data_IF_326920055303
#
_entry.id   IF_326920055303
#
_cell.length_a   1.000
_cell.length_b   1.000
_cell.length_c   1.000
_cell.angle_alpha   90.00
_cell.angle_beta   90.00
_cell.angle_gamma   90.00
#
_symmetry.space_group_name_H-M   'P 1'
#
loop_
_entity.id
_entity.type
_entity.pdbx_description
1 polymer ?
#
# COMPACT_ATOMS: atom_id res chain seq x y z
N UNK A 1 -8.58 -12.88 -8.43
CA UNK A 1 -8.10 -12.68 -7.26
C UNK A 1 -8.46 -10.87 -7.70
N UNK A 2 -9.06 -10.57 -6.32
CA UNK A 2 -9.32 -8.93 -6.95
C UNK A 2 -7.98 -7.87 -6.27
N UNK A 3 -7.26 -7.12 -6.68
CA UNK A 3 -6.26 -6.08 -6.32
C UNK A 3 -6.90 -4.85 -6.07
N UNK A 4 -6.40 -4.34 -4.80
CA UNK A 4 -6.74 -2.76 -4.59
C UNK A 4 -5.34 -2.02 -5.01
N UNK A 5 -5.40 -1.59 -5.79
CA UNK A 5 -3.88 -0.79 -5.90
C UNK A 5 -4.63 0.52 -5.33
N UNK A 6 -3.68 1.21 -4.40
CA UNK A 6 -3.76 2.34 -3.65
C UNK A 6 -2.39 2.83 -4.68
N UNK A 7 -2.16 3.93 -5.15
CA UNK A 7 -1.34 4.95 -5.53
C UNK A 7 -1.09 6.22 -4.41
N UNK A 8 0.12 5.74 -3.46
CA UNK A 8 0.57 6.65 -2.61
C UNK A 8 1.07 7.79 -3.69
N UNK A 9 0.56 8.91 -4.09
CA UNK A 9 1.22 10.35 -4.77
C UNK A 9 2.68 10.42 -4.42
N UNK A 10 3.34 10.64 -5.57
CA UNK A 10 4.61 11.21 -5.51
C UNK A 10 5.47 11.35 -4.24
N UNK A 11 5.92 10.14 -3.70
CA UNK A 11 6.86 10.15 -2.62
C UNK A 11 7.52 8.78 -2.65
N UNK A 12 8.66 9.32 -4.07
CA UNK A 12 9.42 7.92 -4.41
C UNK A 12 10.44 7.63 -3.02
N UNK A 13 9.92 6.95 -2.52
CA UNK A 13 10.42 6.48 -1.29
C UNK A 13 11.14 5.24 -1.55
N UNK A 14 11.85 4.72 -2.73
CA UNK A 14 12.34 3.64 -3.58
C UNK A 14 12.46 4.00 -4.82
N UNK A 15 12.71 5.40 -4.60
CA UNK A 15 14.25 5.77 -5.73
C UNK A 15 13.63 6.63 -6.49
N UNK A 16 13.63 7.05 -7.61
CA UNK A 16 13.68 8.34 -8.06
C UNK A 16 12.71 7.81 -9.36
N UNK A 17 11.50 6.67 -8.94
CA UNK A 17 10.15 6.08 -9.90
C UNK A 17 8.93 6.61 -9.05
N UNK A 18 7.97 5.26 -9.50
CA UNK A 18 6.77 5.45 -8.91
C UNK A 18 6.26 4.60 -7.67
N UNK A 19 5.81 4.09 -6.74
CA UNK A 19 5.47 3.81 -5.71
C UNK A 19 3.99 3.49 -5.56
N UNK A 20 3.47 1.87 -6.34
CA UNK A 20 2.30 1.19 -6.68
C UNK A 20 2.11 0.41 -5.41
N UNK A 21 0.95 0.59 -4.65
CA UNK A 21 0.99 -0.37 -2.99
C UNK A 21 0.08 -1.11 -3.77
N UNK A 22 -0.28 -2.40 -3.58
CA UNK A 22 -1.40 -3.50 -4.26
C UNK A 22 -1.68 -4.17 -2.87
N UNK A 23 -3.18 -4.26 -2.22
CA UNK A 23 -3.15 -4.79 -0.97
C UNK A 23 -3.71 -6.34 -1.51
N UNK A 24 -3.17 -7.62 -1.10
CA UNK A 24 -4.04 -8.76 -1.31
C UNK A 24 -4.17 -9.72 -0.01
N UNK A 25 -4.90 -10.13 0.38
CA UNK A 25 -5.05 -11.37 1.22
C UNK A 25 -4.79 -10.75 2.81
N UNK A 26 -4.61 -9.31 2.86
CA UNK A 26 -3.95 -8.72 4.57
C UNK A 26 -2.57 -8.65 4.04
N UNK A 27 -2.12 -8.53 3.48
CA UNK A 27 -0.70 -8.28 2.80
C UNK A 27 -0.40 -7.08 1.82
N UNK A 28 0.43 -6.31 2.38
CA UNK A 28 0.93 -4.87 1.49
C UNK A 28 1.67 -5.57 0.24
N UNK A 29 1.80 -5.07 -1.05
CA UNK A 29 3.29 -5.24 -1.84
C UNK A 29 3.21 -3.74 -2.40
N UNK A 30 4.54 -3.33 -2.47
CA UNK A 30 4.67 -1.96 -2.62
C UNK A 30 6.07 -2.23 -3.87
N UNK A 31 5.33 -1.78 -5.12
CA UNK A 31 5.81 -1.79 -6.35
C UNK A 31 6.80 -0.95 -6.60
N UNK A 32 7.81 -0.57 -6.31
CA UNK A 32 8.93 0.81 -7.66
C UNK A 32 8.63 0.19 -8.86
N UNK A 33 8.01 1.39 -9.77
CA UNK A 33 8.20 1.11 -10.88
C UNK A 33 9.27 2.51 -11.43
N UNK A 34 10.30 1.94 -12.18
CA UNK A 34 11.22 3.07 -11.89
C UNK A 34 11.64 3.00 -14.04
N UNK A 35 12.14 4.33 -14.10
CA UNK A 35 12.73 4.25 -15.59
C UNK A 35 14.09 3.05 -15.63
N UNK A 36 13.94 2.29 -16.91
CA UNK A 36 14.89 1.52 -17.00
C UNK A 36 16.31 2.63 -17.90
N UNK A 37 17.66 1.71 -18.12
CA UNK A 37 18.30 2.12 -18.96
C UNK A 37 17.75 2.34 -20.56
N UNK A 38 17.30 1.73 -20.66
CA UNK A 38 16.62 2.33 -22.02
C UNK A 38 15.31 3.28 -22.28
N UNK A 39 15.47 4.25 -22.96
CA UNK A 39 14.61 5.10 -23.40
C UNK A 39 13.55 4.42 -23.78
N UNK A 40 13.89 3.69 -24.67
CA UNK A 40 12.46 3.15 -25.83
C UNK A 40 11.99 1.97 -24.64
N UNK A 41 11.88 1.37 -23.37
CA UNK A 41 11.23 0.31 -22.56
C UNK A 41 10.17 1.01 -22.24
N UNK A 42 9.01 -0.20 -22.38
CA UNK A 42 7.77 0.04 -22.18
C UNK A 42 7.71 0.58 -20.34
N UNK A 43 8.36 0.29 -19.81
CA UNK A 43 7.97 1.11 -18.52
C UNK A 43 8.23 2.34 -18.51
N UNK A 44 9.67 2.36 -18.88
CA UNK A 44 10.03 3.98 -19.43
C UNK A 44 9.04 4.80 -19.97
N UNK A 45 8.51 4.48 -21.17
CA UNK A 45 7.67 5.07 -21.71
C UNK A 45 5.89 5.40 -20.86
N UNK A 46 5.40 4.20 -20.06
CA UNK A 46 4.45 4.63 -19.33
C UNK A 46 4.68 5.33 -18.21
N UNK A 47 5.56 5.22 -17.42
CA UNK A 47 5.52 6.21 -16.34
C UNK A 47 5.86 8.07 -17.32
N UNK A 48 6.78 7.56 -18.34
CA UNK A 48 6.76 9.11 -18.82
C UNK A 48 5.02 9.69 -19.55
N UNK A 49 4.64 8.94 -19.70
CA UNK A 49 2.90 8.89 -19.30
C UNK A 49 2.48 9.54 -18.60
N UNK A 50 2.71 8.61 -17.61
CA UNK A 50 1.77 9.34 -16.26
C UNK A 50 2.20 10.38 -15.40
N UNK A 51 3.54 10.81 -15.76
CA UNK A 51 4.03 12.05 -15.31
C UNK A 51 3.48 13.11 -16.00
N UNK A 52 3.36 13.14 -17.50
CA UNK A 52 2.67 13.78 -18.08
C UNK A 52 1.11 14.86 -17.75
N UNK A 53 0.68 13.25 -17.87
CA UNK A 53 -1.14 12.83 -17.29
C UNK A 53 -0.85 14.04 -16.02
N UNK A 54 -0.44 13.19 -14.69
CA UNK A 54 0.03 14.28 -13.63
C UNK A 54 0.20 15.76 -14.00
N UNK A 55 1.12 15.97 -14.52
CA UNK A 55 1.52 17.53 -14.71
C UNK A 55 0.67 18.07 -15.43
N UNK A 56 -0.52 17.51 -16.31
CA UNK A 56 -1.80 18.32 -17.05
C UNK A 56 -2.76 18.50 -15.70
N UNK A 57 -3.03 17.43 -14.80
CA UNK A 57 -4.12 17.25 -13.94
C UNK A 57 -5.12 16.36 -14.90
N UNK A 58 -4.43 15.73 -15.69
CA UNK A 58 -6.04 14.88 -16.32
C UNK A 58 -5.87 13.62 -15.65
N UNK A 59 -7.08 13.62 -15.16
CA UNK A 59 -7.57 12.65 -14.23
C UNK A 59 -7.78 11.46 -14.82
N UNK A 60 -8.75 11.46 -16.11
CA UNK A 60 -8.80 10.29 -17.18
C UNK A 60 -7.61 9.73 -17.37
N UNK A 61 -6.58 10.20 -18.16
CA UNK A 61 -5.20 9.65 -18.59
C UNK A 61 -4.57 9.09 -17.64
N UNK A 62 -4.50 10.21 -16.12
CA UNK A 62 -3.87 9.32 -15.39
C UNK A 62 -4.12 8.07 -14.33
N UNK A 63 -5.84 7.63 -14.97
CA UNK A 63 -6.28 5.86 -14.37
C UNK A 63 -5.81 5.30 -15.35
N UNK A 64 -6.14 5.21 -16.78
CA UNK A 64 -6.49 4.66 -17.38
C UNK A 64 -4.68 4.31 -17.64
N UNK A 65 -3.66 4.82 -17.89
CA UNK A 65 -2.11 4.32 -17.63
C UNK A 65 -2.19 3.76 -16.05
N UNK A 66 -2.81 3.84 -14.78
CA UNK A 66 -2.57 3.65 -13.82
C UNK A 66 -2.76 1.51 -13.97
N UNK A 67 -4.23 1.70 -14.43
CA UNK A 67 -4.48 -0.03 -15.28
C UNK A 67 -3.52 -0.38 -15.89
N UNK A 68 -2.94 0.26 -17.12
CA UNK A 68 -1.68 -0.20 -17.78
C UNK A 68 -0.45 -0.98 -16.91
N UNK A 69 -0.68 0.06 -15.79
CA UNK A 69 0.91 -0.40 -14.88
C UNK A 69 0.09 -1.44 -14.21
N UNK A 70 -0.72 -2.16 -13.73
CA UNK A 70 -1.47 -2.61 -12.83
C UNK A 70 -1.14 -4.28 -13.34
N UNK A 71 -2.03 -3.73 -14.98
CA UNK A 71 -1.57 -4.99 -15.52
C UNK A 71 -0.04 -5.41 -15.72
N UNK A 72 0.84 -4.87 -15.80
CA UNK A 72 2.18 -5.08 -15.91
C UNK A 72 2.43 -5.67 -14.72
N UNK A 73 2.33 -5.30 -13.44
CA UNK A 73 2.13 -5.56 -11.96
C UNK A 73 1.72 -7.21 -11.74
N UNK A 74 0.36 -7.21 -11.95
CA UNK A 74 -0.15 -8.46 -12.35
C UNK A 74 0.33 -9.24 -13.01
N UNK A 75 0.89 -9.32 -14.69
CA UNK A 75 1.53 -10.16 -15.31
C UNK A 75 3.02 -10.64 -14.54
N UNK A 76 3.85 -9.38 -14.38
CA UNK A 76 5.17 -10.05 -14.16
C UNK A 76 4.82 -10.39 -12.17
N UNK A 77 3.74 -10.37 -11.44
CA UNK A 77 3.91 -10.70 -10.21
C UNK A 77 2.93 -11.75 -10.01
N UNK A 78 2.08 -12.26 -10.39
CA UNK A 78 1.11 -13.02 -9.65
C UNK A 78 1.46 -13.68 -8.80
N UNK A 79 2.08 -14.96 -9.56
CA UNK A 79 2.52 -16.12 -9.18
C UNK A 79 3.01 -15.96 -7.39
N UNK A 80 3.99 -14.67 -7.72
CA UNK A 80 4.28 -14.38 -6.26
C UNK A 80 4.14 -13.84 -5.25
N UNK A 81 2.61 -12.96 -5.90
CA UNK A 81 1.56 -12.28 -4.78
C UNK A 81 0.43 -13.63 -4.17
N UNK A 82 0.29 -14.61 -5.35
CA UNK A 82 -0.08 -16.15 -5.20
C UNK A 82 0.57 -17.09 -3.50
N UNK A 83 2.06 -16.69 -4.04
CA UNK A 83 2.59 -17.30 -3.31
C UNK A 83 2.63 -16.60 -1.02
N UNK A 84 3.26 -15.46 -1.68
CA UNK A 84 3.11 -15.11 -0.14
C UNK A 84 2.22 -14.07 0.46
N UNK A 85 0.90 -14.40 -0.27
CA UNK A 85 -0.32 -13.93 -0.13
C UNK A 85 -1.43 -15.11 -0.36
N UNK A 86 -1.28 -16.37 -0.15
CA UNK A 86 -2.27 -17.41 -0.45
C UNK A 86 -3.73 -17.00 0.28
N UNK A 87 -4.77 -17.40 -0.51
CA UNK A 87 -6.20 -17.64 0.05
C UNK A 87 -6.31 -17.75 1.40
N UNK A 88 -7.18 -16.91 2.30
CA UNK A 88 -7.35 -17.39 3.68
C UNK A 88 -8.63 -18.07 3.72
N UNK A 89 -8.36 -19.70 4.31
CA UNK A 89 -9.00 -20.36 4.04
C UNK A 89 -9.93 -20.63 5.37
N UNK A 90 -10.01 -20.06 6.37
CA UNK A 90 -10.62 -19.69 7.73
C UNK A 90 -11.03 -18.73 8.48
N UNK A 91 -12.23 -17.95 8.85
CA UNK A 91 -12.10 -17.19 9.89
C UNK A 91 -11.68 -16.64 10.78
N UNK A 92 -10.39 -15.80 10.28
CA UNK A 92 -9.33 -15.76 11.23
C UNK A 92 -10.20 -15.21 12.28
N UNK A 93 -9.40 -14.93 13.68
CA UNK A 93 -9.75 -13.92 14.97
C UNK A 93 -9.43 -12.88 14.25
N UNK A 94 -10.40 -11.72 14.69
CA UNK A 94 -10.74 -9.79 14.02
C UNK A 94 -8.79 -9.78 14.63
N UNK A 95 -8.01 -9.04 13.57
CA UNK A 95 -6.69 -8.66 13.74
C UNK A 95 -7.06 -7.83 15.00
N UNK A 96 -5.76 -7.54 15.71
CA UNK A 96 -5.27 -6.58 16.47
C UNK A 96 -5.45 -5.17 15.65
N UNK A 97 -5.40 -4.25 16.51
CA UNK A 97 -5.23 -2.66 15.72
C UNK A 97 -3.76 -2.68 15.32
N UNK A 98 -2.93 -3.08 16.00
CA UNK A 98 -1.94 -3.14 15.83
C UNK A 98 -1.19 -4.00 14.44
N UNK A 99 -1.60 -4.90 13.98
CA UNK A 99 -1.58 -6.12 13.29
C UNK A 99 -2.23 -5.38 12.04
N UNK A 100 -3.22 -4.66 12.15
CA UNK A 100 -4.04 -4.43 11.05
C UNK A 100 -2.93 -2.71 10.53
N UNK A 101 -2.88 -2.06 11.27
CA UNK A 101 -2.23 -0.65 10.84
C UNK A 101 -0.65 -1.30 10.21
N UNK A 102 0.36 -2.68 10.65
CA UNK A 102 1.30 -3.01 10.66
C UNK A 102 1.37 -4.30 9.96
N UNK A 103 0.24 -4.37 8.72
CA UNK A 103 0.51 -5.61 7.81
C UNK A 103 1.71 -5.81 7.30
N UNK A 104 1.83 -7.12 7.03
CA UNK A 104 3.06 -7.52 6.55
C UNK A 104 3.45 -6.98 4.87
N UNK A 105 4.24 -6.32 5.19
CA UNK A 105 4.91 -5.51 3.76
C UNK A 105 6.12 -5.97 3.04
N UNK A 106 5.65 -6.37 1.13
CA UNK A 106 6.78 -6.78 0.69
C UNK A 106 7.23 -5.94 -0.14
N UNK A 107 8.59 -5.66 -0.46
CA UNK A 107 8.96 -4.58 -1.79
C UNK A 107 9.58 -5.08 -2.80
N UNK A 108 9.15 -4.52 -3.94
CA UNK A 108 9.85 -4.96 -5.32
C UNK A 108 9.96 -3.79 -5.96
N UNK A 109 10.78 -4.05 -7.10
CA UNK A 109 11.10 -3.46 -8.07
C UNK A 109 10.31 -3.90 -9.22
N UNK A 110 9.52 -3.14 -10.15
CA UNK A 110 9.23 -3.88 -11.56
C UNK A 110 11.02 -3.42 -12.72
N UNK A 111 10.24 -4.50 -13.38
CA UNK A 111 12.14 -4.63 -14.19
C UNK A 111 11.69 -5.25 -15.26
N UNK A 112 11.90 -4.62 -16.74
CA UNK A 112 12.10 -5.47 -17.96
C UNK A 112 13.32 -6.44 -17.63
N UNK A 113 13.24 -7.61 -17.68
CA UNK A 113 14.13 -8.27 -18.10
C UNK A 113 14.21 -9.36 -18.90
N UNK A 114 14.69 -9.32 -20.09
CA UNK A 114 14.60 -10.09 -21.48
C UNK A 114 13.14 -10.32 -22.41
N UNK A 115 12.81 -8.55 -22.39
CA UNK A 115 11.68 -7.86 -22.89
C UNK A 115 10.60 -8.83 -22.29
N UNK A 116 10.41 -9.50 -21.08
CA UNK A 116 9.22 -9.61 -20.10
C UNK A 116 9.37 -8.83 -18.90
N UNK A 117 8.49 -8.26 -18.66
CA UNK A 117 7.68 -7.72 -17.23
C UNK A 117 8.05 -8.66 -16.18
N UNK A 118 8.92 -8.43 -15.62
CA UNK A 118 9.49 -9.22 -14.09
C UNK A 118 9.41 -8.27 -12.67
N UNK A 119 9.18 -8.83 -11.38
CA UNK A 119 9.57 -8.63 -9.91
C UNK A 119 10.53 -9.09 -9.23
N UNK A 120 11.29 -7.88 -9.19
CA UNK A 120 12.44 -8.23 -8.39
C UNK A 120 12.87 -7.75 -6.41
N UNK A 121 12.39 -8.76 -5.81
CA UNK A 121 12.12 -8.26 -4.64
C UNK A 121 13.46 -7.64 -3.82
N UNK A 122 13.02 -6.66 -2.87
CA UNK A 122 13.86 -5.79 -2.43
C UNK A 122 13.85 -5.74 -0.97
N UNK A 123 15.19 -5.13 -0.28
CA UNK A 123 15.07 -5.08 0.72
C UNK A 123 13.97 -3.76 1.79
N UNK A 124 12.68 -3.82 2.63
CA UNK A 124 12.64 -2.76 3.10
C UNK A 124 13.53 -1.34 3.30
N UNK A 125 12.66 -0.49 2.95
CA UNK A 125 13.54 1.16 3.23
C UNK A 125 13.69 1.01 4.70
N UNK A 126 14.50 2.03 5.29
CA UNK A 126 14.86 2.14 6.24
C UNK A 126 13.88 2.83 7.07
N UNK A 127 13.32 2.07 8.25
CA UNK A 127 12.02 2.67 8.81
C UNK A 127 12.24 4.33 9.20
N UNK A 128 11.05 5.08 8.83
CA UNK A 128 10.95 6.66 8.94
C UNK A 128 11.11 6.65 10.31
N UNK A 129 11.23 7.87 10.72
CA UNK A 129 11.09 8.50 12.07
C UNK A 129 9.87 8.38 12.72
N UNK A 130 9.76 8.24 13.50
CA UNK A 130 8.46 7.88 14.78
C UNK A 130 7.96 9.55 14.43
N UNK A 131 6.58 9.32 14.22
CA UNK A 131 5.74 10.96 14.36
C UNK A 131 5.81 10.81 16.07
N UNK A 132 6.04 11.72 16.49
CA UNK A 132 5.73 12.40 17.92
C UNK A 132 4.91 13.27 17.58
N UNK A 133 3.53 13.05 18.37
CA UNK A 133 2.00 13.76 18.33
C UNK A 133 2.27 13.89 20.14
N UNK A 134 2.34 15.25 20.39
CA UNK A 134 2.15 16.16 21.28
C UNK A 134 1.22 15.86 22.35
N UNK A 135 0.80 14.67 22.52
CA UNK A 135 -0.40 14.37 23.68
C UNK A 135 -0.20 15.01 24.84
N UNK A 136 -1.57 16.12 25.34
CA UNK A 136 -0.74 16.36 26.66
C UNK A 136 -1.58 15.30 27.24
N UNK A 137 -0.44 15.32 28.08
CA UNK A 137 -0.57 14.43 29.84
C UNK A 137 -1.90 14.99 30.36
N UNK A 138 -2.32 16.39 30.37
CA UNK A 138 -3.29 16.44 31.07
C UNK A 138 -4.40 16.27 30.83
N UNK A 139 -4.98 15.95 29.57
CA UNK A 139 -6.27 14.99 29.12
C UNK A 139 -6.34 13.74 30.21
N UNK A 140 -7.55 13.70 30.86
CA UNK A 140 -7.97 12.35 31.80
C UNK A 140 -8.23 11.16 30.44
N UNK A 141 -7.79 11.40 29.68
CA UNK A 141 -8.13 10.51 28.87
C UNK A 141 -7.79 9.14 28.15
N UNK A 142 -8.53 7.86 28.44
CA UNK A 142 -8.12 6.60 28.71
C UNK A 142 -7.06 6.34 27.31
N UNK A 143 -6.13 5.56 27.59
CA UNK A 143 -5.00 4.86 26.90
C UNK A 143 -4.75 3.61 26.60
N UNK A 144 -4.86 3.10 25.81
CA UNK A 144 -4.98 1.62 25.16
C UNK A 144 -3.46 1.27 24.00
N UNK A 145 -3.29 0.04 24.55
CA UNK A 145 -2.21 -0.46 23.56
C UNK A 145 -2.99 -0.51 22.39
N UNK A 146 -2.18 -0.42 21.27
CA UNK A 146 -3.26 -0.51 19.65
C UNK A 146 -3.36 -2.44 19.55
N UNK A 147 -2.33 -3.44 20.36
CA UNK A 147 -2.25 -4.74 20.32
C UNK A 147 -3.54 -5.04 21.46
N UNK A 148 -4.30 -4.25 22.11
CA UNK A 148 -5.27 -5.00 22.95
C UNK A 148 -6.51 -4.57 22.40
N UNK A 149 -6.43 -3.51 21.06
CA UNK A 149 -7.54 -3.12 20.66
C UNK A 149 -8.05 -4.33 19.57
N UNK A 150 -9.04 -4.92 19.36
CA UNK A 150 -9.95 -6.28 18.61
C UNK A 150 -10.24 -4.93 17.08
N UNK A 151 -10.14 -5.04 16.06
CA UNK A 151 -10.70 -5.18 14.90
C UNK A 151 -12.22 -6.00 14.62
N UNK A 152 -13.32 -5.08 14.71
CA UNK A 152 -13.89 -6.00 14.67
C UNK A 152 -15.04 -5.53 13.09
N UNK A 153 -14.66 -4.41 12.88
CA UNK A 153 -15.60 -4.43 11.34
C UNK A 153 -14.82 -2.96 10.75
N UNK A 154 -14.38 -2.85 9.17
CA UNK A 154 -13.94 -1.79 8.42
C UNK A 154 -15.33 -1.24 7.53
N UNK A 155 -15.23 -0.27 7.93
CA UNK A 155 -16.30 0.77 7.10
C UNK A 155 -15.52 1.16 5.78
N UNK A 156 -15.95 0.93 4.53
CA UNK A 156 -15.06 1.39 3.34
C UNK A 156 -16.00 2.99 2.98
N UNK A 157 -14.12 3.85 2.41
CA UNK A 157 -14.79 5.19 2.70
C UNK A 157 -12.98 5.76 2.36
N UNK A 158 -13.08 7.06 2.31
CA UNK A 158 -12.13 7.85 2.48
C UNK A 158 -11.64 8.15 3.93
N UNK A 159 -10.23 7.47 4.23
CA UNK A 159 -9.35 7.57 5.17
C UNK A 159 -9.44 6.05 5.94
N UNK A 160 -9.21 5.87 7.12
CA UNK A 160 -9.37 4.99 7.83
C UNK A 160 -10.08 4.94 8.87
N UNK A 161 -11.73 3.89 8.87
CA UNK A 161 -13.17 4.38 9.84
C UNK A 161 -12.80 2.47 10.44
N UNK A 162 -12.96 2.28 11.98
CA UNK A 162 -13.44 1.19 11.89
C UNK A 162 -14.16 0.66 13.42
N UNK A 163 -14.94 -0.01 13.12
CA UNK A 163 -15.47 -0.52 14.69
C UNK A 163 -14.37 -1.59 15.19
N UNK A 164 -14.12 -1.25 16.46
CA UNK A 164 -13.58 -1.52 17.24
C UNK A 164 -14.11 -1.84 19.01
N UNK A 165 -13.06 -3.42 19.75
CA UNK A 165 -13.20 -3.30 20.86
C UNK A 165 -12.52 -3.30 21.72
N UNK A 166 -12.22 -2.18 22.53
CA UNK A 166 -10.93 -2.11 23.45
C UNK A 166 -11.69 -2.27 25.16
N UNK A 167 -11.19 -2.97 25.72
CA UNK A 167 -11.70 -3.74 27.16
C UNK A 167 -12.72 -4.40 26.90
N UNK A 168 -13.13 -5.19 26.27
CA UNK A 168 -14.56 -5.77 26.01
C UNK A 168 -15.72 -4.68 25.56
N UNK A 169 -15.46 -3.08 25.17
CA UNK A 169 -16.60 -2.43 25.02
C UNK A 169 -16.18 -1.64 23.31
N UNK A 170 -17.28 -1.77 22.60
CA UNK A 170 -17.22 -1.60 21.36
C UNK A 170 -17.50 0.19 21.22
N UNK A 171 -16.44 0.60 20.24
CA UNK A 171 -15.97 1.89 20.12
C UNK A 171 -15.89 2.17 18.23
N UNK A 172 -15.22 3.30 18.22
CA UNK A 172 -15.47 3.71 16.55
C UNK A 172 -13.53 4.21 16.44
N UNK A 173 -12.64 3.77 15.54
CA UNK A 173 -11.62 4.01 15.76
C UNK A 173 -11.37 4.42 14.12
N UNK A 174 -10.86 6.02 14.29
CA UNK A 174 -10.62 7.08 13.18
C UNK A 174 -9.00 7.22 13.10
N UNK A 175 -8.36 6.88 12.25
CA UNK A 175 -6.75 7.28 12.08
C UNK A 175 -6.83 9.09 11.45
N UNK A 176 -6.29 9.69 12.46
CA UNK A 176 -5.68 11.19 11.82
C UNK A 176 -4.73 10.77 11.05
N UNK A 177 -4.40 10.81 9.07
CA UNK A 177 -3.74 11.18 8.43
C UNK A 177 -3.45 12.60 8.66
N UNK A 178 -1.99 13.20 8.53
CA UNK A 178 -1.37 14.64 8.67
C UNK A 178 -1.54 14.71 7.12
N UNK A 179 -1.94 15.31 6.34
CA UNK A 179 -1.82 15.89 4.94
C UNK A 179 -0.93 16.82 4.78
#
# INVERSE_FOLDING_TARGET
>A
MLFHVVCPGINGEIGKGHDFTIFCNGKIFVVAVCPASSPDDQVTLTLARYNTAILRNDRKAEREIEGEVEDMIAEGGWRTFAHLAPAISSAKSPPDLHSDFNPETFYFRLVLARGRVELVQKSPPPPRRPFRLAISDASNLPRYSARDISVLEKFPGVGYIAKVSANWQDACCKIAKTI
#
